data_IF_066185424629
#
_entry.id   IF_066185424629
#
_cell.length_a   1.000
_cell.length_b   1.000
_cell.length_c   1.000
_cell.angle_alpha   90.00
_cell.angle_beta   90.00
_cell.angle_gamma   90.00
#
_symmetry.space_group_name_H-M   'P 1'
#
loop_
_entity.id
_entity.type
_entity.pdbx_description
1 polymer ?
#
# COMPACT_ATOMS: atom_id res chain seq x y z
N UNK A 1 40.45 8.77 -45.35
CA UNK A 1 41.50 8.08 -45.36
C UNK A 1 42.56 8.79 -44.15
N UNK A 2 42.60 8.60 -42.81
CA UNK A 2 43.28 9.25 -41.79
C UNK A 2 43.44 8.19 -40.87
N UNK A 3 44.65 7.73 -40.29
CA UNK A 3 45.42 6.48 -39.76
C UNK A 3 44.80 5.98 -38.48
N UNK A 4 44.60 4.79 -38.84
CA UNK A 4 44.84 3.99 -37.50
C UNK A 4 46.21 3.51 -37.64
N UNK A 5 46.58 4.58 -36.01
CA UNK A 5 48.11 4.04 -35.46
C UNK A 5 48.21 4.71 -34.05
N UNK A 6 47.60 4.34 -33.10
CA UNK A 6 48.24 3.68 -32.15
C UNK A 6 47.97 3.26 -30.78
N UNK A 7 48.56 1.77 -30.78
CA UNK A 7 48.31 0.74 -30.18
C UNK A 7 48.97 1.05 -28.79
N UNK A 8 47.76 0.92 -28.16
CA UNK A 8 48.12 0.55 -26.41
C UNK A 8 46.34 0.90 -25.51
N UNK A 9 46.14 -0.39 -25.28
CA UNK A 9 45.59 -0.24 -23.88
C UNK A 9 44.17 0.31 -23.74
N UNK A 10 43.21 0.25 -24.50
CA UNK A 10 41.80 0.08 -24.24
C UNK A 10 40.64 -0.89 -23.61
N UNK A 11 40.90 -1.24 -22.53
CA UNK A 11 39.34 -1.69 -21.87
C UNK A 11 38.47 -1.39 -22.36
N UNK A 12 36.91 -1.80 -22.17
CA UNK A 12 35.77 -1.02 -22.07
C UNK A 12 35.76 0.67 -22.42
N UNK A 13 35.46 1.57 -23.09
CA UNK A 13 35.94 2.78 -23.41
C UNK A 13 36.32 3.78 -22.41
N UNK A 14 36.33 3.46 -21.74
CA UNK A 14 36.63 4.58 -20.29
C UNK A 14 37.18 3.32 -19.60
N UNK A 15 38.66 3.32 -18.96
CA UNK A 15 39.29 2.28 -18.11
C UNK A 15 38.65 1.70 -17.03
N UNK A 16 38.00 2.96 -16.32
CA UNK A 16 37.36 3.08 -15.10
C UNK A 16 35.55 2.35 -15.37
N UNK A 17 35.00 2.42 -15.94
CA UNK A 17 34.09 1.92 -17.00
C UNK A 17 34.74 0.23 -16.42
N UNK A 18 35.44 -0.11 -17.16
CA UNK A 18 35.65 -1.97 -17.35
C UNK A 18 36.33 -2.90 -16.13
N UNK A 19 37.28 -1.42 -15.36
CA UNK A 19 37.50 -1.92 -14.14
C UNK A 19 36.41 -1.96 -13.05
N UNK A 20 35.37 -1.35 -13.04
CA UNK A 20 34.08 -1.51 -12.40
C UNK A 20 33.28 -2.74 -12.71
N UNK A 21 33.08 -2.65 -13.97
CA UNK A 21 32.78 -4.03 -14.97
C UNK A 21 32.98 -5.44 -14.44
N UNK A 22 34.56 -5.41 -14.25
CA UNK A 22 35.29 -6.48 -13.89
C UNK A 22 35.35 -6.33 -12.52
N UNK A 23 34.86 -5.51 -11.27
CA UNK A 23 35.20 -5.40 -10.46
C UNK A 23 33.39 -6.40 -9.69
N UNK A 24 32.71 -6.02 -10.22
CA UNK A 24 31.06 -6.21 -10.46
C UNK A 24 31.31 -7.76 -10.54
N UNK A 25 31.56 -8.15 -11.80
CA UNK A 25 31.74 -9.30 -12.05
C UNK A 25 32.59 -10.34 -10.92
N UNK A 26 33.90 -10.12 -10.89
CA UNK A 26 34.09 -10.94 -10.13
C UNK A 26 34.02 -11.20 -8.23
N UNK A 27 32.70 -10.47 -8.06
CA UNK A 27 32.44 -10.07 -6.61
C UNK A 27 32.87 -9.34 -5.87
N UNK A 28 33.86 -8.09 -6.26
CA UNK A 28 34.55 -7.39 -5.68
C UNK A 28 33.66 -5.84 -5.72
N UNK A 29 33.34 -6.44 -4.07
CA UNK A 29 32.31 -5.09 -3.91
C UNK A 29 32.97 -3.55 -3.50
N UNK A 30 34.32 -3.66 -2.96
CA UNK A 30 35.04 -2.73 -2.73
C UNK A 30 35.11 -1.08 -3.70
N UNK A 31 34.85 -1.86 -4.83
CA UNK A 31 34.84 -1.08 -6.15
C UNK A 31 33.51 0.09 -6.27
N UNK A 32 32.86 0.11 -5.27
CA UNK A 32 31.51 0.66 -5.60
C UNK A 32 31.17 2.20 -4.96
N UNK A 33 32.72 2.99 -4.63
CA UNK A 33 32.16 3.94 -3.38
C UNK A 33 32.63 5.18 -4.65
N UNK A 34 32.86 4.42 -5.94
CA UNK A 34 33.06 6.08 -7.12
C UNK A 34 31.98 5.38 -8.41
N UNK A 35 30.83 4.75 -7.65
CA UNK A 35 29.53 4.57 -8.62
C UNK A 35 28.93 6.02 -9.00
N UNK A 36 29.02 7.33 -8.27
CA UNK A 36 28.60 8.19 -8.99
C UNK A 36 29.31 8.74 -10.61
N UNK A 37 30.38 8.79 -10.13
CA UNK A 37 31.24 9.43 -11.67
C UNK A 37 31.42 8.32 -12.17
N UNK A 38 31.18 6.70 -12.04
CA UNK A 38 31.04 5.53 -13.36
C UNK A 38 29.54 6.15 -13.73
N UNK A 39 28.66 6.16 -13.56
CA UNK A 39 27.38 6.34 -14.15
C UNK A 39 27.63 7.75 -15.14
N UNK A 40 28.28 8.91 -14.72
CA UNK A 40 28.61 9.97 -15.04
C UNK A 40 29.26 9.36 -16.63
N UNK A 41 29.89 9.18 -16.25
CA UNK A 41 31.36 8.44 -17.48
C UNK A 41 30.38 7.66 -18.30
N UNK A 42 29.53 6.50 -17.65
CA UNK A 42 29.17 5.66 -18.68
C UNK A 42 27.80 6.32 -19.55
N UNK A 43 26.83 7.18 -19.03
CA UNK A 43 25.71 8.50 -19.37
C UNK A 43 26.38 8.84 -20.56
N UNK A 44 27.47 9.47 -20.28
CA UNK A 44 28.32 10.11 -20.97
C UNK A 44 28.27 8.97 -22.91
N UNK A 45 29.26 8.07 -22.23
CA UNK A 45 29.48 7.13 -23.29
C UNK A 45 28.33 6.61 -24.18
N UNK A 46 26.97 6.41 -23.50
CA UNK A 46 25.70 5.88 -23.89
C UNK A 46 25.09 6.65 -24.82
N UNK A 47 25.18 8.01 -24.38
CA UNK A 47 24.70 9.19 -25.22
C UNK A 47 25.72 9.50 -26.12
N UNK A 48 26.92 9.17 -26.36
CA UNK A 48 27.46 8.87 -27.79
C UNK A 48 27.00 8.59 -28.81
N UNK A 49 26.12 7.50 -28.73
CA UNK A 49 25.91 6.64 -29.69
C UNK A 49 24.20 7.19 -30.14
N UNK A 50 23.68 8.25 -29.22
CA UNK A 50 22.38 8.55 -29.03
C UNK A 50 21.81 9.24 -30.59
N UNK A 51 22.75 9.95 -31.47
CA UNK A 51 22.18 10.64 -32.53
C UNK A 51 22.06 9.47 -33.98
N UNK A 52 22.76 8.01 -33.61
CA UNK A 52 22.64 7.17 -34.32
C UNK A 52 21.17 6.74 -34.90
N UNK A 53 21.35 6.12 -36.23
CA UNK A 53 19.55 5.72 -36.47
C UNK A 53 19.78 4.13 -35.59
N UNK A 54 20.38 3.27 -35.54
CA UNK A 54 20.84 2.64 -34.39
C UNK A 54 21.55 2.50 -33.32
N UNK A 55 21.25 2.89 -32.29
CA UNK A 55 22.49 3.28 -31.24
C UNK A 55 23.12 2.31 -30.33
N UNK A 56 22.01 1.25 -30.24
CA UNK A 56 22.14 0.01 -29.66
C UNK A 56 23.82 -1.08 -30.44
N UNK A 57 23.18 -0.50 -32.09
CA UNK A 57 24.31 -1.52 -32.03
C UNK A 57 25.31 -1.10 -32.52
N UNK A 58 25.25 0.50 -32.65
CA UNK A 58 26.45 1.22 -32.87
C UNK A 58 27.77 0.83 -31.20
N UNK A 59 26.78 0.89 -30.64
CA UNK A 59 27.70 0.62 -29.05
C UNK A 59 27.93 -0.88 -28.95
N UNK A 60 27.61 -2.01 -29.50
CA UNK A 60 27.53 -3.21 -29.36
C UNK A 60 28.65 -3.49 -30.56
N UNK A 61 28.72 -2.79 -31.60
CA UNK A 61 29.79 -2.77 -32.65
C UNK A 61 31.70 -2.41 -31.97
N UNK A 62 31.23 -1.05 -31.38
CA UNK A 62 31.93 -0.48 -30.60
C UNK A 62 32.48 -1.62 -29.59
N UNK A 63 32.08 -2.19 -28.69
CA UNK A 63 32.14 -3.23 -27.79
C UNK A 63 32.86 -4.67 -28.56
N UNK A 64 32.41 -5.07 -29.66
CA UNK A 64 32.60 -5.93 -30.55
C UNK A 64 34.52 -6.24 -31.12
N UNK A 65 34.82 -4.62 -31.09
CA UNK A 65 36.10 -4.36 -31.92
C UNK A 65 37.14 -4.33 -30.87
N UNK A 66 36.30 -4.19 -29.23
CA UNK A 66 37.74 -4.39 -28.66
C UNK A 66 37.71 -6.27 -27.82
N UNK A 67 36.89 -6.74 -27.85
CA UNK A 67 36.62 -8.15 -27.93
C UNK A 67 34.97 -8.58 -27.75
N UNK A 68 34.96 -9.88 -28.44
CA UNK A 68 33.65 -10.25 -28.86
C UNK A 68 32.89 -10.65 -27.78
N UNK A 69 33.64 -11.48 -26.88
CA UNK A 69 33.53 -12.23 -25.46
C UNK A 69 32.47 -11.33 -24.74
N UNK A 70 31.13 -11.23 -24.28
CA UNK A 70 30.30 -10.40 -23.36
C UNK A 70 29.95 -8.86 -23.56
N UNK A 71 30.31 -8.88 -25.10
CA UNK A 71 29.88 -7.51 -25.29
C UNK A 71 27.93 -6.90 -25.13
N UNK A 72 27.16 -8.31 -25.15
CA UNK A 72 25.75 -7.58 -24.55
C UNK A 72 25.60 -7.50 -23.57
N UNK A 73 26.27 -8.27 -22.46
CA UNK A 73 26.07 -8.34 -21.27
C UNK A 73 27.58 -7.13 -20.47
N UNK A 74 28.28 -6.66 -21.52
CA UNK A 74 28.81 -5.49 -21.04
C UNK A 74 27.87 -3.99 -21.18
N UNK A 75 26.92 -3.99 -22.35
CA UNK A 75 26.30 -3.06 -23.02
C UNK A 75 25.16 -3.12 -21.75
N UNK A 76 24.31 -4.09 -21.57
CA UNK A 76 22.94 -4.32 -20.20
C UNK A 76 24.10 -3.68 -18.42
N UNK A 77 25.18 -3.91 -18.55
CA UNK A 77 25.89 -3.28 -17.69
C UNK A 77 25.87 -2.22 -17.51
N UNK A 78 26.14 -2.02 -18.63
CA UNK A 78 26.60 0.11 -18.91
C UNK A 78 24.99 0.93 -18.66
N UNK A 79 23.93 0.34 -19.32
CA UNK A 79 22.81 0.69 -18.94
C UNK A 79 22.44 1.01 -17.53
N UNK A 80 22.64 -0.32 -16.83
CA UNK A 80 22.52 -0.91 -15.41
C UNK A 80 22.99 0.42 -14.38
N UNK A 81 23.76 0.55 -14.62
CA UNK A 81 24.56 1.49 -14.12
C UNK A 81 24.09 2.93 -13.88
N UNK A 82 23.59 3.11 -15.48
CA UNK A 82 23.19 4.60 -15.37
C UNK A 82 22.05 4.98 -15.49
N UNK A 83 21.04 3.58 -14.82
CA UNK A 83 19.89 3.80 -14.22
C UNK A 83 19.75 3.60 -13.07
N UNK A 84 20.95 3.30 -12.34
CA UNK A 84 21.00 2.69 -10.70
C UNK A 84 21.50 3.94 -9.97
N UNK A 85 22.61 4.79 -10.56
CA UNK A 85 22.73 6.36 -10.34
C UNK A 85 22.53 7.30 -11.38
N UNK A 86 21.20 8.10 -11.72
CA UNK A 86 21.17 8.90 -12.90
C UNK A 86 21.96 10.20 -12.90
N UNK A 87 22.41 10.24 -13.68
CA UNK A 87 23.27 11.64 -13.86
C UNK A 87 22.34 12.46 -14.57
N UNK A 88 22.58 13.50 -15.46
CA UNK A 88 21.83 14.74 -16.22
C UNK A 88 21.06 14.32 -17.12
N UNK A 89 20.99 12.99 -17.81
CA UNK A 89 19.86 12.56 -18.84
C UNK A 89 19.56 11.49 -18.56
N UNK A 90 19.10 11.13 -18.00
CA UNK A 90 18.09 9.49 -18.08
C UNK A 90 17.50 9.04 -18.60
N UNK A 91 16.98 10.28 -19.27
CA UNK A 91 15.51 9.77 -20.11
C UNK A 91 15.82 9.93 -21.87
N UNK A 92 16.97 10.44 -21.84
CA UNK A 92 17.49 10.56 -23.85
C UNK A 92 18.41 8.76 -23.31
N UNK A 93 18.88 8.15 -22.59
CA UNK A 93 18.79 7.00 -22.72
C UNK A 93 18.55 6.06 -22.74
N UNK A 94 17.08 6.03 -21.71
CA UNK A 94 16.03 5.32 -22.13
C UNK A 94 15.29 5.10 -23.47
N UNK A 95 15.29 5.96 -24.07
CA UNK A 95 14.47 6.22 -25.20
C UNK A 95 15.20 5.92 -26.05
N UNK A 96 16.92 6.38 -26.24
CA UNK A 96 17.73 5.89 -27.50
C UNK A 96 18.17 4.17 -27.44
N UNK A 97 18.10 3.58 -26.43
CA UNK A 97 18.10 2.26 -26.43
C UNK A 97 16.54 1.39 -26.15
N UNK A 98 15.75 2.40 -26.44
CA UNK A 98 14.22 1.45 -26.17
C UNK A 98 14.37 0.29 -25.98
N UNK A 99 14.46 -0.43 -27.61
CA UNK A 99 14.12 -1.68 -28.11
C UNK A 99 15.32 -2.15 -27.65
N UNK A 100 16.53 -2.10 -27.38
CA UNK A 100 17.36 -2.66 -26.35
C UNK A 100 16.81 -3.39 -25.06
N UNK A 101 16.56 -2.29 -24.62
CA UNK A 101 15.61 -2.41 -23.33
C UNK A 101 14.61 -3.45 -23.00
N UNK A 102 13.70 -3.12 -23.98
CA UNK A 102 12.65 -3.72 -24.32
C UNK A 102 12.62 -5.72 -24.56
N UNK A 103 13.62 -5.69 -25.40
CA UNK A 103 13.61 -6.99 -25.43
C UNK A 103 14.59 -7.93 -24.50
N UNK A 104 15.87 -6.84 -23.26
CA UNK A 104 16.88 -7.37 -22.57
C UNK A 104 16.45 -7.12 -21.34
N UNK A 105 15.01 -6.56 -20.91
CA UNK A 105 14.08 -6.28 -19.87
C UNK A 105 14.82 -7.07 -18.65
N UNK A 106 14.27 -8.63 -18.22
CA UNK A 106 14.61 -9.35 -17.51
C UNK A 106 15.96 -9.15 -17.02
N UNK A 107 17.38 -9.25 -17.99
CA UNK A 107 18.42 -8.95 -17.83
C UNK A 107 18.94 -8.15 -17.42
N UNK A 108 18.23 -6.69 -17.35
CA UNK A 108 18.87 -5.03 -17.06
C UNK A 108 18.15 -5.21 -15.55
N UNK A 109 16.92 -5.65 -15.26
CA UNK A 109 15.94 -5.84 -14.17
C UNK A 109 16.88 -6.64 -13.00
N UNK A 110 17.55 -7.55 -13.28
CA UNK A 110 18.19 -8.30 -12.66
C UNK A 110 19.63 -7.37 -12.31
N UNK A 111 20.32 -6.70 -13.13
CA UNK A 111 21.33 -6.20 -12.82
C UNK A 111 21.00 -5.03 -12.14
N UNK A 112 20.20 -4.23 -12.72
CA UNK A 112 19.77 -3.36 -11.65
C UNK A 112 19.43 -3.55 -9.90
N UNK A 113 18.62 -4.72 -10.03
CA UNK A 113 18.48 -4.81 -8.37
C UNK A 113 19.40 -5.35 -7.57
N UNK A 114 20.59 -5.90 -8.49
CA UNK A 114 21.99 -6.58 -7.75
C UNK A 114 22.62 -5.63 -7.30
N UNK A 115 22.97 -4.29 -7.89
CA UNK A 115 23.81 -2.69 -8.11
C UNK A 115 22.77 -1.80 -6.89
N UNK A 116 21.72 -2.55 -6.62
CA UNK A 116 20.94 -1.18 -6.04
C UNK A 116 21.14 -2.25 -4.64
N UNK A 117 20.38 -3.48 -4.64
CA UNK A 117 21.17 -4.43 -2.97
C UNK A 117 22.52 -4.25 -2.70
N UNK A 118 23.43 -4.14 -3.41
CA UNK A 118 25.34 -3.63 -3.53
C UNK A 118 24.73 -2.99 -2.57
N UNK A 119 25.10 -1.46 -3.38
CA UNK A 119 24.37 -0.24 -2.65
C UNK A 119 24.16 0.14 -1.13
N UNK A 120 23.11 -0.34 -1.18
CA UNK A 120 22.37 -0.44 -0.01
C UNK A 120 23.32 -1.29 1.75
N UNK A 121 23.71 -2.40 0.93
CA UNK A 121 24.83 -2.56 2.23
C UNK A 121 26.24 -1.89 2.14
N UNK A 122 26.42 -1.06 1.50
CA UNK A 122 27.58 -0.45 1.60
C UNK A 122 26.97 1.01 2.45
N UNK A 123 25.70 1.33 2.60
CA UNK A 123 25.44 2.28 2.43
C UNK A 123 24.62 3.81 2.12
N UNK A 124 24.94 3.13 0.56
CA UNK A 124 24.50 4.12 -0.72
C UNK A 124 22.93 4.08 -0.43
N UNK A 125 22.28 4.46 -1.26
CA UNK A 125 20.94 4.80 -1.29
C UNK A 125 20.54 5.33 -3.30
N UNK A 126 20.18 4.01 -3.55
CA UNK A 126 19.88 3.76 -4.81
C UNK A 126 18.53 5.14 -5.15
N UNK A 127 19.03 5.89 -5.87
CA UNK A 127 18.44 6.79 -6.44
C UNK A 127 17.28 6.73 -7.28
N UNK A 128 16.10 5.84 -7.70
CA UNK A 128 15.64 5.66 -8.53
C UNK A 128 14.73 6.67 -8.39
N UNK A 129 13.69 6.91 -7.25
CA UNK A 129 13.30 8.23 -7.35
C UNK A 129 13.41 9.46 -8.32
N UNK A 130 14.64 9.53 -8.14
CA UNK A 130 15.32 11.02 -9.25
C UNK A 130 15.35 10.37 -10.38
N UNK A 131 15.79 8.93 -10.82
CA UNK A 131 15.38 8.84 -12.37
C UNK A 131 13.91 9.02 -12.84
N UNK A 132 13.31 8.20 -12.00
CA UNK A 132 11.59 8.35 -12.46
C UNK A 132 10.98 10.40 -12.30
N UNK A 133 11.72 10.94 -11.77
CA UNK A 133 11.52 12.30 -11.88
C UNK A 133 11.97 13.02 -13.13
N UNK A 134 12.77 12.52 -13.48
CA UNK A 134 13.48 13.11 -14.68
C UNK A 134 12.91 12.47 -15.94
N UNK A 135 12.83 11.40 -15.90
CA UNK A 135 12.65 10.50 -16.81
C UNK A 135 10.65 10.74 -17.63
N UNK A 136 10.99 11.67 -18.76
CA UNK A 136 9.51 11.41 -20.09
C UNK A 136 8.30 10.98 -19.89
N UNK A 137 7.32 11.08 -19.90
CA UNK A 137 6.02 10.33 -19.91
C UNK A 137 5.89 9.23 -20.79
N UNK A 138 6.13 9.45 -22.10
CA UNK A 138 6.39 8.30 -22.75
C UNK A 138 7.57 7.21 -22.57
N UNK A 139 8.37 7.31 -21.15
CA UNK A 139 9.36 6.30 -20.79
C UNK A 139 9.32 5.91 -19.24
N UNK A 140 7.90 6.60 -18.72
CA UNK A 140 7.80 6.50 -17.55
C UNK A 140 7.53 4.50 -17.25
N UNK A 141 6.52 3.99 -17.80
CA UNK A 141 6.56 2.37 -18.01
C UNK A 141 7.51 1.78 -18.19
N UNK A 142 8.60 2.17 -19.15
CA UNK A 142 9.61 1.06 -18.96
C UNK A 142 10.56 0.86 -18.08
N UNK A 143 11.00 2.65 -17.78
CA UNK A 143 11.50 2.69 -15.97
C UNK A 143 10.61 2.25 -14.72
N UNK A 144 9.17 2.10 -14.91
CA UNK A 144 8.41 1.25 -13.69
C UNK A 144 9.03 -0.41 -13.97
N UNK A 145 9.31 -1.00 -15.38
CA UNK A 145 9.26 -2.09 -15.55
C UNK A 145 10.84 -2.15 -15.33
N UNK A 146 11.89 -1.69 -15.51
CA UNK A 146 13.29 -1.90 -15.75
C UNK A 146 13.55 -1.90 -13.67
N UNK A 147 12.75 -1.41 -13.38
CA UNK A 147 13.17 -0.98 -11.73
C UNK A 147 11.83 -2.35 -10.91
N UNK A 148 11.13 -2.76 -11.71
CA UNK A 148 10.04 -4.07 -11.31
C UNK A 148 9.31 -3.05 -10.17
N UNK A 149 9.11 -2.01 -10.06
CA UNK A 149 8.25 -0.67 -9.38
C UNK A 149 7.08 -0.95 -10.07
N UNK A 150 5.73 -0.69 -9.26
CA UNK A 150 4.29 -0.45 -9.60
C UNK A 150 3.97 0.88 -9.32
N UNK A 151 2.79 1.55 -10.01
CA UNK A 151 2.73 2.97 -10.44
C UNK A 151 2.27 2.71 -8.52
N UNK A 152 1.15 2.24 -8.25
CA UNK A 152 0.98 2.74 -6.46
C UNK A 152 2.48 2.63 -5.39
N UNK A 153 2.77 1.49 -5.90
CA UNK A 153 4.55 1.81 -4.59
C UNK A 153 4.94 3.80 -5.28
N UNK A 154 4.70 3.90 -6.41
CA UNK A 154 5.69 5.59 -6.65
C UNK A 154 4.72 6.02 -6.18
N UNK A 155 3.33 6.33 -6.25
CA UNK A 155 2.07 7.22 -5.62
C UNK A 155 2.14 7.19 -3.98
N UNK A 156 2.64 6.22 -3.32
CA UNK A 156 2.72 6.39 -1.99
C UNK A 156 4.25 7.01 -1.49
N UNK A 157 4.97 6.57 -2.44
CA UNK A 157 6.50 7.73 -2.47
C UNK A 157 6.31 9.03 -2.76
N UNK A 158 5.55 9.62 -3.47
CA UNK A 158 5.41 11.14 -4.11
C UNK A 158 4.19 11.85 -2.40
N UNK A 159 3.47 10.84 -2.12
CA UNK A 159 2.92 11.26 -1.06
C UNK A 159 3.37 11.63 0.15
N UNK A 160 4.44 10.68 0.40
CA UNK A 160 5.67 11.01 1.52
C UNK A 160 6.27 11.88 1.77
N UNK A 161 6.50 12.74 0.12
CA UNK A 161 7.72 13.93 -0.14
C UNK A 161 7.25 14.88 -0.73
N UNK A 162 5.69 14.74 -0.64
CA UNK A 162 4.84 15.98 -1.25
C UNK A 162 4.86 16.63 -2.55
N UNK A 163 5.67 15.29 -3.75
CA UNK A 163 5.72 15.60 -4.70
C UNK A 163 4.71 15.57 -5.66
N UNK A 164 4.36 16.34 -6.14
CA UNK A 164 3.23 16.63 -7.51
C UNK A 164 3.27 15.96 -8.65
N UNK A 165 4.54 16.82 -8.91
CA UNK A 165 5.21 15.88 -10.28
C UNK A 165 5.58 14.49 -10.58
N UNK A 166 6.09 13.93 -9.14
CA UNK A 166 5.97 12.49 -9.76
C UNK A 166 4.70 11.91 -9.45
N UNK A 167 3.37 11.85 -8.56
CA UNK A 167 2.85 11.93 -8.29
C UNK A 167 1.75 11.78 -9.77
N UNK A 168 1.39 13.00 -9.99
CA UNK A 168 0.77 13.09 -11.59
C UNK A 168 1.22 11.89 -12.23
N UNK A 169 2.90 12.02 -12.92
CA UNK A 169 3.13 10.96 -13.39
C UNK A 169 2.65 9.33 -13.28
N UNK A 170 3.42 9.22 -12.01
CA UNK A 170 2.60 7.51 -11.21
C UNK A 170 1.24 7.38 -12.10
N UNK A 171 0.11 8.63 -11.35
CA UNK A 171 -1.36 8.35 -11.52
C UNK A 171 -1.40 8.41 -13.34
N UNK A 172 -1.33 9.30 -14.20
CA UNK A 172 -1.58 9.18 -15.82
C UNK A 172 -0.88 7.67 -16.07
N UNK A 173 0.12 7.10 -15.12
CA UNK A 173 0.35 5.64 -15.71
C UNK A 173 -0.45 4.71 -15.26
N UNK A 174 -1.08 4.94 -14.53
CA UNK A 174 -2.19 4.16 -13.88
C UNK A 174 -3.33 3.95 -14.72
N UNK A 175 -3.99 5.29 -15.22
CA UNK A 175 -4.98 5.36 -16.18
C UNK A 175 -4.65 5.30 -17.52
N UNK A 176 -3.51 4.73 -17.75
CA UNK A 176 -3.30 4.59 -19.01
C UNK A 176 -2.65 2.98 -19.84
N UNK A 177 -2.83 2.46 -18.37
CA UNK A 177 -2.19 1.01 -18.23
C UNK A 177 -3.84 -0.04 -18.48
N UNK A 178 -4.88 0.62 -18.84
CA UNK A 178 -6.10 0.07 -19.48
C UNK A 178 -6.96 -0.45 -17.80
N UNK A 179 -6.25 -0.07 -17.04
CA UNK A 179 -7.23 0.44 -15.60
C UNK A 179 -8.13 1.56 -15.65
N UNK A 180 -9.31 1.26 -15.11
CA UNK A 180 -10.90 2.10 -15.47
C UNK A 180 -10.30 3.74 -14.28
N UNK A 181 -10.51 4.84 -15.00
CA UNK A 181 -10.70 6.17 -14.18
C UNK A 181 -10.71 5.86 -12.75
N UNK A 182 -11.67 5.35 -12.67
CA UNK A 182 -12.28 4.93 -10.98
C UNK A 182 -11.07 4.19 -10.50
N UNK A 183 -10.67 3.05 -11.04
CA UNK A 183 -9.67 2.23 -9.92
C UNK A 183 -8.33 3.01 -10.03
N UNK A 184 -7.78 4.27 -10.68
CA UNK A 184 -6.69 5.07 -10.36
C UNK A 184 -6.93 5.75 -9.42
N UNK A 185 -8.21 6.69 -9.24
CA UNK A 185 -8.55 7.45 -7.94
C UNK A 185 -8.58 6.26 -6.83
N UNK A 186 -9.18 5.16 -6.37
CA UNK A 186 -9.12 4.61 -5.93
C UNK A 186 -7.84 4.10 -5.30
N UNK A 187 -7.20 3.76 -5.63
CA UNK A 187 -5.70 3.72 -5.54
C UNK A 187 -4.94 5.35 -4.80
N UNK A 188 -5.33 6.18 -5.65
CA UNK A 188 -4.85 7.41 -5.10
C UNK A 188 -5.41 7.94 -3.75
N UNK A 189 -7.21 7.86 -3.55
CA UNK A 189 -7.17 7.61 -2.01
C UNK A 189 -6.71 6.89 -1.21
N UNK A 190 -6.40 5.76 -1.94
CA UNK A 190 -5.96 4.56 -0.49
C UNK A 190 -4.71 4.29 -0.52
N UNK A 191 -4.09 4.98 -0.84
CA UNK A 191 -2.30 5.43 -0.94
C UNK A 191 -2.41 6.83 0.06
N UNK A 192 -3.01 7.52 -0.34
CA UNK A 192 -3.14 9.28 0.59
C UNK A 192 -3.55 8.55 2.36
N UNK A 193 -4.67 7.59 2.19
CA UNK A 193 -4.97 7.35 3.61
C UNK A 193 -4.12 6.16 4.05
N UNK A 194 -3.14 6.35 3.48
CA UNK A 194 -1.92 5.85 4.70
C UNK A 194 -0.89 6.68 5.42
N UNK A 195 -1.58 7.78 5.04
CA UNK A 195 -0.44 9.01 5.72
C UNK A 195 -1.56 10.14 6.65
N UNK A 196 -0.64 10.50 7.62
CA UNK A 196 -1.54 11.49 8.02
C UNK A 196 -1.80 12.36 7.59
N UNK A 197 -3.43 13.28 7.69
CA UNK A 197 -3.82 14.46 6.99
C UNK A 197 -3.08 15.82 7.01
N UNK A 198 -3.04 16.23 5.38
CA UNK A 198 -2.03 17.33 5.61
C UNK A 198 -2.69 17.83 4.77
N UNK A 199 -3.86 19.01 4.65
CA UNK A 199 -4.52 19.77 3.77
C UNK A 199 -3.90 20.89 3.56
N UNK A 200 -2.29 21.26 3.93
CA UNK A 200 -1.54 21.60 3.18
C UNK A 200 -0.47 21.31 1.73
N UNK A 201 -0.31 20.23 2.36
CA UNK A 201 0.38 18.96 0.61
C UNK A 201 -0.60 19.44 -0.49
N UNK A 202 0.46 19.69 -1.08
CA UNK A 202 0.45 19.83 -2.79
C UNK A 202 -0.36 18.63 -3.38
N UNK A 203 -0.08 17.44 -3.10
CA UNK A 203 -0.69 16.58 -3.49
C UNK A 203 -2.20 16.29 -2.84
N UNK A 204 -2.61 16.57 -1.38
CA UNK A 204 -3.69 16.69 -0.77
C UNK A 204 -4.71 17.60 -1.20
N UNK A 205 -4.14 18.89 -1.83
CA UNK A 205 -4.91 20.04 -2.24
C UNK A 205 -5.29 19.66 -3.71
N UNK A 206 -4.51 18.95 -4.69
CA UNK A 206 -4.49 18.31 -5.66
C UNK A 206 -5.60 16.89 -5.99
N UNK A 207 -6.08 16.41 -5.07
CA UNK A 207 -6.85 15.35 -5.24
C UNK A 207 -8.14 15.89 -4.18
N UNK A 208 -7.86 16.19 -3.15
CA UNK A 208 -9.25 16.73 -2.52
C UNK A 208 -9.68 18.08 -2.71
N UNK A 209 -10.44 18.14 -3.67
CA UNK A 209 -10.98 19.87 -4.39
C UNK A 209 -12.36 20.02 -3.67
N UNK A 210 -13.31 18.73 -3.21
CA UNK A 210 -14.47 19.06 -2.91
C UNK A 210 -14.75 18.10 -1.69
N UNK A 211 -16.24 18.17 -1.61
CA UNK A 211 -16.88 17.64 -0.10
C UNK A 211 -16.85 16.17 -0.74
N UNK A 212 -16.75 15.46 -1.85
CA UNK A 212 -16.97 14.05 -1.85
C UNK A 212 -15.92 13.31 -2.15
N UNK A 213 -14.74 14.06 -2.36
CA UNK A 213 -13.13 13.81 -2.19
C UNK A 213 -13.14 13.70 -0.87
N UNK A 214 -13.50 14.40 0.15
CA UNK A 214 -13.43 13.91 1.55
C UNK A 214 -13.95 13.18 1.67
N UNK A 215 -14.90 12.81 1.63
CA UNK A 215 -15.64 11.55 1.80
C UNK A 215 -15.27 10.28 1.24
N UNK A 216 -14.56 10.13 -0.35
CA UNK A 216 -13.65 9.41 -0.50
C UNK A 216 -12.93 8.74 0.53
N UNK A 217 -11.68 9.84 0.50
CA UNK A 217 -10.56 9.59 1.58
C UNK A 217 -10.86 9.31 2.96
N UNK A 218 -12.04 10.11 3.23
CA UNK A 218 -12.46 9.57 5.20
C UNK A 218 -12.70 8.15 4.81
N UNK A 219 -13.70 7.43 3.73
CA UNK A 219 -13.92 6.06 3.52
C UNK A 219 -12.62 5.17 3.34
N UNK A 220 -11.23 5.61 2.79
CA UNK A 220 -10.00 4.79 2.25
C UNK A 220 -9.64 4.58 3.89
N UNK A 221 -9.46 6.05 4.95
CA UNK A 221 -8.76 5.94 6.10
C UNK A 221 -9.79 4.78 6.80
N UNK A 222 -11.01 4.68 6.77
CA UNK A 222 -11.87 3.87 7.60
C UNK A 222 -11.56 2.41 7.40
N UNK A 223 -11.60 1.99 6.15
CA UNK A 223 -11.06 0.48 5.29
C UNK A 223 -9.63 0.34 5.73
N UNK A 224 -8.66 1.28 5.35
CA UNK A 224 -7.41 0.97 6.78
C UNK A 224 -7.64 0.50 7.39
N UNK A 225 -8.31 1.46 8.75
CA UNK A 225 -8.12 0.96 10.23
C UNK A 225 -9.16 0.25 10.40
N UNK A 226 -10.09 -0.87 9.51
CA UNK A 226 -10.57 -1.74 9.58
C UNK A 226 -9.69 -3.33 8.94
N UNK A 227 -9.06 -2.88 8.22
CA UNK A 227 -7.80 -4.02 7.81
C UNK A 227 -6.63 -3.92 8.74
N UNK A 228 -6.46 -2.91 9.66
CA UNK A 228 -5.43 -3.52 10.49
C UNK A 228 -5.96 -3.85 12.02
N UNK A 229 -6.92 -4.06 11.99
CA UNK A 229 -8.23 -5.23 13.09
C UNK A 229 -7.91 -6.64 12.91
N UNK A 230 -7.50 -6.91 11.39
CA UNK A 230 -7.17 -7.98 10.92
C UNK A 230 -5.64 -8.50 11.05
N UNK A 231 -5.12 -7.40 10.64
CA UNK A 231 -3.31 -7.49 11.09
C UNK A 231 -3.26 -8.13 12.93
N UNK A 232 -2.31 -8.87 13.12
CA UNK A 232 -1.60 -8.81 14.58
C UNK A 232 -1.43 -7.24 15.10
N UNK A 233 -1.00 -6.19 14.45
CA UNK A 233 -0.56 -4.78 13.82
C UNK A 233 -1.51 -3.85 14.74
N UNK A 234 -1.67 -3.28 16.29
CA UNK A 234 -2.57 -2.22 16.74
C UNK A 234 -1.79 -1.12 16.14
N UNK A 235 -2.61 -0.07 16.11
CA UNK A 235 -1.26 1.73 15.88
C UNK A 235 -0.45 1.35 14.98
N UNK A 236 -0.47 0.92 13.73
CA UNK A 236 0.97 0.86 12.83
C UNK A 236 0.78 0.97 11.11
N UNK A 237 0.05 0.46 10.82
CA UNK A 237 -0.46 1.34 9.85
C UNK A 237 -0.14 2.32 8.56
N UNK A 238 -0.01 3.26 9.59
CA UNK A 238 -0.03 4.85 9.05
C UNK A 238 1.70 5.11 8.50
N UNK A 239 1.69 5.53 7.94
CA UNK A 239 3.76 6.36 7.10
C UNK A 239 3.67 7.14 7.50
N UNK A 240 4.96 7.34 7.70
CA UNK A 240 5.24 9.05 8.15
C UNK A 240 5.86 9.51 6.51
N UNK A 241 5.10 10.78 6.80
CA UNK A 241 5.61 12.16 5.96
C UNK A 241 6.93 12.46 5.46
N UNK A 242 7.83 12.30 4.90
CA UNK A 242 9.24 12.43 5.04
C UNK A 242 9.56 14.23 5.23
N UNK A 243 10.58 14.32 6.27
CA UNK A 243 10.74 15.92 5.68
C UNK A 243 12.59 16.35 6.58
N UNK A 244 12.63 17.04 5.47
CA UNK A 244 14.19 17.66 5.41
C UNK A 244 14.70 17.27 4.09
N UNK A 245 16.18 16.92 3.85
CA UNK A 245 16.83 16.05 2.70
C UNK A 245 16.01 15.07 1.70
N UNK A 246 15.74 15.44 0.31
CA UNK A 246 15.09 13.89 0.15
C UNK A 246 15.83 12.96 0.18
N UNK A 247 15.51 11.79 0.38
CA UNK A 247 16.18 10.27 0.12
C UNK A 247 16.15 9.26 -0.58
N UNK A 248 16.05 8.85 -0.99
CA UNK A 248 15.09 7.32 -1.92
C UNK A 248 14.67 6.52 -0.69
N UNK A 249 13.40 6.44 -1.01
CA UNK A 249 12.67 5.61 0.14
C UNK A 249 11.92 4.61 -0.88
N UNK A 250 12.37 4.70 -2.47
CA UNK A 250 11.87 3.49 -3.06
C UNK A 250 12.24 2.52 -3.55
N UNK A 251 12.68 1.35 -3.56
CA UNK A 251 13.82 0.38 -3.95
C UNK A 251 13.28 -0.63 -4.93
N UNK A 252 13.90 -1.13 -5.62
CA UNK A 252 13.31 -2.05 -6.84
C UNK A 252 12.78 -3.26 -6.37
N UNK A 253 11.99 -3.67 -7.12
CA UNK A 253 10.92 -5.05 -6.70
C UNK A 253 10.19 -3.99 -5.71
N UNK A 254 9.80 -2.61 -5.95
CA UNK A 254 8.60 -2.44 -4.78
C UNK A 254 8.62 -2.47 -3.44
N UNK A 255 9.87 -2.41 -3.21
CA UNK A 255 10.14 -2.50 -1.27
C UNK A 255 10.58 -1.12 -1.10
N UNK A 256 9.95 -0.96 -0.32
CA UNK A 256 9.93 0.81 0.69
C UNK A 256 10.77 0.92 1.69
N UNK A 257 11.19 1.87 2.28
CA UNK A 257 12.18 2.58 3.43
C UNK A 257 10.77 3.45 3.91
N UNK A 258 10.28 3.63 4.14
CA UNK A 258 8.86 4.63 4.43
C UNK A 258 9.35 4.30 5.85
N UNK A 259 8.94 5.35 6.95
CA UNK A 259 9.08 4.96 8.37
C UNK A 259 7.90 4.93 8.43
N UNK A 260 6.95 3.78 9.16
CA UNK A 260 5.80 4.37 9.95
C UNK A 260 5.97 5.84 10.83
N UNK A 261 4.41 6.01 10.60
CA UNK A 261 4.07 6.98 11.23
C UNK A 261 4.57 6.65 13.18
N UNK A 262 5.03 8.23 14.15
CA UNK A 262 5.32 8.58 15.06
C UNK A 262 3.83 7.90 16.27
N UNK A 263 4.09 7.26 16.96
CA UNK A 263 3.01 6.83 17.67
C UNK A 263 2.35 8.44 18.59
N UNK A 264 2.50 9.67 18.61
CA UNK A 264 2.17 10.86 18.28
C UNK A 264 0.58 10.74 17.33
N UNK A 265 0.72 10.45 16.04
CA UNK A 265 -0.12 10.71 15.07
C UNK A 265 -1.59 10.07 15.89
N UNK A 266 -2.53 10.85 15.84
CA UNK A 266 -3.85 10.50 16.39
C UNK A 266 -4.82 9.87 15.52
N UNK A 267 -5.27 8.48 15.55
CA UNK A 267 -5.80 7.49 14.63
C UNK A 267 -7.43 8.52 14.27
N UNK A 268 -7.63 7.77 13.27
CA UNK A 268 -8.91 9.15 12.42
C UNK A 268 -10.45 8.83 13.66
N UNK A 269 -10.56 7.56 14.44
CA UNK A 269 -11.64 7.42 15.37
C UNK A 269 -11.54 8.19 16.77
N UNK A 270 -9.95 9.17 16.78
CA UNK A 270 -9.71 9.63 18.06
C UNK A 270 -9.81 11.27 17.73
N UNK A 271 -9.50 11.42 16.35
CA UNK A 271 -9.95 13.60 15.29
C UNK A 271 -11.30 13.59 16.14
N UNK A 272 -10.94 14.53 16.69
CA UNK A 272 -12.25 15.82 17.07
C UNK A 272 -13.29 16.05 16.12
N UNK A 273 -12.95 15.62 14.58
CA UNK A 273 -13.73 16.18 13.60
C UNK A 273 -14.24 14.61 13.01
N UNK A 274 -13.88 13.52 14.16
CA UNK A 274 -14.46 12.48 13.03
C UNK A 274 -15.91 12.01 13.36
N UNK A 275 -16.70 12.73 14.67
CA UNK A 275 -18.15 13.14 14.17
C UNK A 275 -18.47 13.55 13.09
N UNK A 276 -18.16 14.75 12.87
CA UNK A 276 -18.12 15.63 11.36
C UNK A 276 -18.40 14.57 10.39
N UNK A 277 -16.73 13.96 10.11
CA UNK A 277 -16.38 13.14 8.84
C UNK A 277 -17.40 12.47 8.62
N UNK A 278 -17.77 11.54 9.46
CA UNK A 278 -18.19 10.30 9.63
C UNK A 278 -19.82 10.64 9.36
N UNK A 279 -20.42 11.86 9.84
CA UNK A 279 -21.89 12.37 9.31
C UNK A 279 -22.06 12.80 8.12
N UNK A 280 -21.45 13.07 7.11
CA UNK A 280 -20.82 13.60 5.83
C UNK A 280 -21.52 12.16 4.94
N UNK A 281 -20.83 10.71 5.53
CA UNK A 281 -21.28 9.76 4.69
C UNK A 281 -21.71 8.52 5.18
N UNK A 282 -22.57 8.79 6.59
CA UNK A 282 -23.15 7.82 7.30
C UNK A 282 -23.10 6.37 7.10
N UNK A 283 -24.14 6.27 5.93
CA UNK A 283 -24.64 5.09 5.65
C UNK A 283 -23.33 4.24 4.74
N UNK A 284 -22.48 4.79 3.83
CA UNK A 284 -21.34 4.21 3.22
C UNK A 284 -20.46 3.79 4.10
N UNK A 285 -20.43 4.54 5.32
CA UNK A 285 -19.06 4.28 6.15
C UNK A 285 -19.55 3.02 6.99
N UNK A 286 -20.96 3.15 7.71
CA UNK A 286 -21.48 2.36 8.76
C UNK A 286 -21.09 0.92 7.88
N UNK A 287 -21.75 0.79 6.63
CA UNK A 287 -21.99 -0.55 5.60
C UNK A 287 -20.75 -0.80 5.81
N UNK A 288 -20.04 -0.36 4.66
CA UNK A 288 -18.49 -1.03 4.53
C UNK A 288 -17.56 -0.93 6.06
N UNK A 289 -17.42 -0.64 6.79
CA UNK A 289 -16.77 -0.58 8.11
C UNK A 289 -17.04 -1.79 8.92
N UNK A 290 -18.42 -1.88 8.98
CA UNK A 290 -18.83 -2.86 9.67
C UNK A 290 -19.76 -4.48 9.25
N UNK A 291 -19.15 -4.30 7.87
CA UNK A 291 -19.73 -4.93 6.97
C UNK A 291 -19.02 -7.33 6.82
N UNK A 292 -19.80 -7.58 7.46
CA UNK A 292 -19.14 -8.67 7.34
C UNK A 292 -18.55 -9.68 6.39
N UNK A 293 -18.45 -9.31 5.35
CA UNK A 293 -17.61 -9.73 4.53
C UNK A 293 -15.99 -9.52 4.14
N UNK A 294 -15.61 -8.36 4.69
CA UNK A 294 -14.25 -8.02 5.03
C UNK A 294 -13.12 -9.10 5.85
N UNK A 295 -12.36 -9.89 4.77
CA UNK A 295 -11.66 -10.84 5.73
C UNK A 295 -10.61 -10.62 6.25
N UNK A 296 -11.03 -10.97 7.58
CA UNK A 296 -10.36 -10.77 8.31
C UNK A 296 -11.09 -10.71 9.58
N UNK A 297 -11.13 -11.92 10.58
CA UNK A 297 -11.18 -12.28 12.07
C UNK A 297 -10.55 -11.72 12.83
N UNK A 298 -10.98 -10.78 13.07
CA UNK A 298 -9.87 -9.84 14.38
C UNK A 298 -9.52 -10.64 15.26
N UNK A 299 -8.13 -10.26 15.28
CA UNK A 299 -6.99 -11.27 15.88
C UNK A 299 -7.75 -10.74 17.21
N UNK A 300 -7.51 -11.70 18.29
CA UNK A 300 -7.82 -11.66 20.00
C UNK A 300 -7.63 -10.64 20.68
N UNK A 301 -6.11 -10.25 19.90
CA UNK A 301 -5.40 -9.14 20.55
C UNK A 301 -5.87 -8.33 20.66
N UNK A 302 -6.63 -7.47 19.39
CA UNK A 302 -7.21 -6.43 18.73
C UNK A 302 -8.46 -6.27 19.27
N UNK A 303 -8.61 -7.37 19.86
CA UNK A 303 -10.38 -6.75 20.61
C UNK A 303 -10.77 -5.44 21.27
N UNK A 304 -10.06 -5.30 22.13
CA UNK A 304 -10.22 -3.84 22.67
C UNK A 304 -9.94 -2.95 21.59
N UNK A 305 -8.92 -2.45 21.05
CA UNK A 305 -8.65 -1.66 19.99
C UNK A 305 -10.12 -1.77 19.25
N UNK A 306 -10.81 -2.62 18.64
CA UNK A 306 -11.72 -2.89 17.87
C UNK A 306 -13.53 -2.18 18.70
N UNK A 307 -13.51 -2.67 20.04
CA UNK A 307 -14.63 -1.90 20.89
C UNK A 307 -14.46 -0.83 20.84
N UNK A 308 -13.24 0.18 21.03
CA UNK A 308 -12.52 1.39 21.60
C UNK A 308 -13.31 1.85 20.27
N UNK A 309 -12.59 1.31 18.73
CA UNK A 309 -13.31 1.81 17.63
C UNK A 309 -14.98 2.32 17.37
N UNK A 310 -15.48 0.76 18.03
CA UNK A 310 -16.61 1.33 18.25
C UNK A 310 -17.73 1.91 18.48
N UNK A 311 -16.89 2.09 19.95
CA UNK A 311 -17.31 3.31 20.99
C UNK A 311 -17.16 4.45 20.31
N UNK A 312 -16.81 4.76 19.34
CA UNK A 312 -16.43 6.16 19.12
C UNK A 312 -17.75 6.08 17.98
N UNK A 313 -17.93 5.58 17.13
CA UNK A 313 -18.71 5.22 16.12
C UNK A 313 -20.71 5.75 17.27
N UNK A 314 -20.38 5.18 18.37
CA UNK A 314 -21.32 5.28 19.16
C UNK A 314 -21.32 6.68 20.03
N UNK A 315 -20.39 7.28 20.09
CA UNK A 315 -19.97 8.28 20.73
C UNK A 315 -20.60 9.79 20.04
N UNK A 316 -20.16 9.30 18.43
CA UNK A 316 -20.67 10.09 17.19
C UNK A 316 -21.84 10.17 17.37
N UNK A 317 -22.69 9.35 17.91
CA UNK A 317 -24.18 9.66 18.04
C UNK A 317 -24.74 8.62 17.14
N UNK A 318 -24.07 8.05 16.41
CA UNK A 318 -24.65 6.30 15.72
C UNK A 318 -25.79 4.98 16.13
N UNK A 319 -26.27 4.97 16.01
CA UNK A 319 -27.22 4.33 17.09
C UNK A 319 -26.79 2.88 16.80
N UNK A 320 -27.03 2.05 17.89
CA UNK A 320 -26.20 0.63 17.83
C UNK A 320 -27.01 -0.28 16.98
N UNK A 321 -29.02 0.04 16.86
CA UNK A 321 -29.67 -1.09 15.96
C UNK A 321 -29.16 -0.39 14.65
N UNK A 322 -28.67 1.06 14.17
CA UNK A 322 -28.05 1.45 12.96
C UNK A 322 -27.37 0.61 12.68
N UNK A 323 -25.83 0.52 13.47
CA UNK A 323 -24.97 -0.25 13.22
C UNK A 323 -24.98 -1.49 12.68
N UNK A 324 -25.79 -2.37 13.46
CA UNK A 324 -26.36 -3.93 13.09
C UNK A 324 -26.98 -4.26 12.33
N UNK A 325 -28.24 -2.90 11.81
CA UNK A 325 -28.68 -3.10 10.71
C UNK A 325 -27.87 -3.01 9.11
N UNK A 326 -27.35 -2.34 9.41
CA UNK A 326 -26.39 -1.62 8.30
C UNK A 326 -25.02 -2.29 8.26
N UNK A 327 -25.00 -3.37 9.05
CA UNK A 327 -23.85 -3.91 9.10
C UNK A 327 -23.80 -5.21 8.78
N UNK A 328 -23.94 -6.22 10.13
CA UNK A 328 -24.03 -7.24 9.88
C UNK A 328 -25.51 -8.10 9.28
N UNK A 329 -26.35 -7.60 9.84
CA UNK A 329 -27.66 -7.63 9.10
C UNK A 329 -28.17 -6.86 7.32
N UNK A 330 -27.13 -6.62 7.68
CA UNK A 330 -27.41 -5.97 5.99
C UNK A 330 -27.85 -6.80 5.10
N UNK A 331 -28.79 -6.99 4.55
CA UNK A 331 -29.48 -7.60 3.09
C UNK A 331 -28.28 -7.71 2.04
N UNK A 332 -27.39 -8.39 1.80
CA UNK A 332 -26.24 -8.67 0.60
C UNK A 332 -26.99 -8.32 -0.78
N UNK A 333 -28.65 -8.34 -0.83
CA UNK A 333 -29.20 -8.32 -2.24
C UNK A 333 -30.36 -8.16 -1.80
N UNK A 334 -31.40 -7.25 -1.04
CA UNK A 334 -32.58 -6.95 -0.68
C UNK A 334 -32.66 -5.52 -1.15
N UNK A 335 -33.85 -4.90 -2.09
CA UNK A 335 -34.05 -3.48 -2.10
C UNK A 335 -35.26 -2.97 -1.17
N UNK A 336 -35.28 -4.35 0.34
CA UNK A 336 -36.41 -3.77 1.14
C UNK A 336 -35.87 -2.78 2.26
N UNK A 337 -36.42 -2.17 2.67
CA UNK A 337 -35.91 -1.16 3.88
C UNK A 337 -36.33 -2.21 5.11
N UNK A 338 -35.45 -2.08 6.22
CA UNK A 338 -35.70 -2.66 7.04
C UNK A 338 -36.38 -2.44 7.84
N UNK A 339 -37.71 -2.98 7.74
CA UNK A 339 -39.05 -3.21 8.79
C UNK A 339 -38.83 -4.00 10.30
N UNK A 340 -39.86 -3.00 11.24
CA UNK A 340 -39.43 -3.46 12.34
C UNK A 340 -39.71 -4.68 13.03
N UNK A 341 -40.48 -5.40 13.08
CA UNK A 341 -41.04 -7.03 13.10
C UNK A 341 -39.63 -7.81 13.25
N UNK A 342 -39.80 -7.78 14.55
CA UNK A 342 -38.55 -8.51 15.42
C UNK A 342 -36.82 -8.67 15.02
N UNK A 343 -36.53 -7.03 15.04
CA UNK A 343 -34.98 -7.34 14.86
C UNK A 343 -34.20 -7.55 16.23
N UNK A 344 -34.76 -7.75 16.95
CA UNK A 344 -33.60 -8.73 18.46
C UNK A 344 -33.59 -9.79 17.53
N UNK A 345 -34.13 -10.71 17.39
CA UNK A 345 -34.43 -11.79 17.01
C UNK A 345 -33.32 -12.09 16.07
N UNK A 346 -33.59 -11.27 14.66
CA UNK A 346 -32.68 -11.05 13.72
C UNK A 346 -31.39 -10.94 14.22
N UNK A 347 -31.15 -9.92 15.04
CA UNK A 347 -29.52 -9.58 15.50
C UNK A 347 -29.16 -10.90 16.17
N UNK A 348 -29.66 -11.39 17.42
CA UNK A 348 -29.09 -12.50 17.83
C UNK A 348 -28.99 -13.61 16.60
N UNK A 349 -29.76 -13.75 15.72
CA UNK A 349 -29.67 -15.05 15.09
C UNK A 349 -28.52 -14.97 13.82
N UNK A 350 -28.06 -13.72 13.56
CA UNK A 350 -27.18 -13.21 12.96
C UNK A 350 -25.92 -13.35 13.69
N UNK A 351 -26.07 -12.54 14.87
CA UNK A 351 -24.52 -12.71 15.93
C UNK A 351 -23.95 -14.08 16.07
N UNK A 352 -25.00 -15.17 16.85
CA UNK A 352 -24.61 -16.74 16.88
C UNK A 352 -24.54 -17.51 15.49
N UNK A 353 -24.78 -17.06 14.64
CA UNK A 353 -24.46 -17.72 13.15
C UNK A 353 -22.75 -17.66 12.75
N UNK A 354 -22.15 -15.84 13.39
CA UNK A 354 -20.96 -15.45 13.07
C UNK A 354 -19.80 -16.65 13.64
N UNK A 355 -18.48 -16.53 13.35
CA UNK A 355 -17.52 -17.32 13.93
C UNK A 355 -16.82 -16.39 15.18
N UNK A 356 -15.94 -17.05 16.27
CA UNK A 356 -15.65 -16.60 17.19
C UNK A 356 -14.80 -15.01 16.96
N UNK A 357 -14.03 -15.17 15.91
CA UNK A 357 -13.05 -13.74 15.99
C UNK A 357 -14.26 -12.49 15.43
N UNK A 358 -15.43 -12.74 14.88
CA UNK A 358 -16.12 -11.90 14.27
C UNK A 358 -17.65 -11.36 15.43
N UNK A 359 -17.62 -12.70 16.00
CA UNK A 359 -18.60 -12.04 17.83
C UNK A 359 -17.50 -11.22 18.40
N UNK A 360 -16.45 -11.28 18.40
CA UNK A 360 -15.48 -10.50 19.38
C UNK A 360 -15.32 -9.50 18.76
N UNK A 361 -15.19 -8.91 17.55
CA UNK A 361 -15.54 -7.70 16.67
C UNK A 361 -16.73 -6.57 16.95
N UNK A 362 -18.00 -7.59 16.77
CA UNK A 362 -19.12 -6.76 17.14
C UNK A 362 -19.91 -7.10 18.70
N UNK A 363 -19.04 -7.74 19.59
CA UNK A 363 -19.71 -7.33 20.96
C UNK A 363 -20.19 -6.13 21.54
N UNK A 364 -19.29 -5.46 21.58
CA UNK A 364 -19.58 -4.20 21.68
C UNK A 364 -20.88 -3.44 20.99
N UNK A 365 -20.39 -3.26 19.75
CA UNK A 365 -22.37 -3.13 19.44
C UNK A 365 -23.51 -3.86 19.83
N UNK A 366 -23.56 -5.22 19.94
CA UNK A 366 -24.24 -5.93 20.45
C UNK A 366 -24.86 -5.65 21.71
N UNK A 367 -23.75 -5.90 22.77
CA UNK A 367 -23.97 -5.33 24.22
C UNK A 367 -24.77 -3.87 24.53
N UNK A 368 -24.53 -3.06 23.99
CA UNK A 368 -24.94 -1.20 23.78
C UNK A 368 -26.36 -1.48 22.95
N UNK A 369 -26.99 -2.41 21.78
CA UNK A 369 -28.24 -2.64 21.35
C UNK A 369 -29.24 -3.35 22.13
N UNK A 370 -28.51 -4.57 23.41
CA UNK A 370 -29.65 -5.18 23.86
C UNK A 370 -29.65 -4.01 25.66
N UNK A 371 -28.64 -3.86 25.55
CA UNK A 371 -28.53 -2.90 26.69
C UNK A 371 -29.87 -2.21 26.78
N UNK A 372 -30.00 -1.50 25.75
CA UNK A 372 -31.54 -0.64 25.13
C UNK A 372 -33.31 -1.80 25.79
N UNK A 373 -32.51 -2.91 25.87
CA UNK A 373 -34.72 -3.86 25.95
C UNK A 373 -34.17 -4.14 27.17
N UNK A 374 -35.58 -4.58 27.86
CA UNK A 374 -35.42 -5.48 28.81
C UNK A 374 -35.48 -7.22 28.43
N UNK A 375 -34.85 -7.55 29.80
CA UNK A 375 -34.17 -8.75 29.85
C UNK A 375 -35.62 -9.97 28.80
N UNK A 376 -37.00 -9.67 29.49
CA UNK A 376 -37.99 -10.13 29.03
C UNK A 376 -38.26 -10.29 27.98
N UNK A 377 -38.33 -8.98 27.28
CA UNK A 377 -38.15 -8.88 25.39
C UNK A 377 -37.34 -9.46 25.30
N UNK A 378 -36.06 -9.31 25.38
CA UNK A 378 -34.74 -9.89 24.66
C UNK A 378 -35.19 -11.43 25.01
N UNK A 379 -35.73 -11.90 26.06
CA UNK A 379 -35.98 -13.60 26.41
C UNK A 379 -36.85 -14.28 25.02
N UNK A 380 -38.20 -13.24 25.22
CA UNK A 380 -38.93 -13.83 23.77
C UNK A 380 -38.58 -13.35 22.57
N UNK A 381 -37.93 -13.28 22.34
CA UNK A 381 -37.11 -12.90 20.67
C UNK A 381 -36.16 -13.98 20.55
N UNK A 382 -35.36 -14.90 22.08
CA UNK A 382 -34.20 -15.77 21.43
C UNK A 382 -35.27 -17.00 21.29
N UNK A 383 -35.05 -17.96 20.19
CA UNK A 383 -35.37 -19.19 19.64
C UNK A 383 -34.92 -20.35 20.00
N UNK A 384 -33.23 -20.31 19.80
CA UNK A 384 -32.41 -21.69 20.61
C UNK A 384 -32.09 -21.12 22.23
N UNK A 385 -31.34 -22.29 22.74
CA UNK A 385 -30.31 -22.21 23.79
C UNK A 385 -28.89 -20.70 23.68
N UNK A 386 -28.79 -20.86 22.06
CA UNK A 386 -27.36 -20.36 21.32
C UNK A 386 -27.73 -18.85 21.99
N UNK A 387 -29.15 -18.18 21.67
CA UNK A 387 -29.63 -17.20 21.07
C UNK A 387 -29.28 -16.65 23.14
N UNK A 388 -29.62 -17.07 23.96
CA UNK A 388 -30.12 -17.23 25.54
C UNK A 388 -28.43 -17.27 25.84
N UNK A 389 -27.78 -18.02 25.31
CA UNK A 389 -26.48 -17.72 26.13
C UNK A 389 -25.64 -16.33 25.21
N UNK A 390 -25.46 -16.39 24.36
CA UNK A 390 -25.12 -15.00 23.37
C UNK A 390 -25.26 -14.18 24.16
N UNK A 391 -26.61 -13.94 24.38
CA UNK A 391 -27.48 -12.32 24.99
C UNK A 391 -27.25 -12.51 26.50
N UNK A 392 -26.80 -13.18 27.08
CA UNK A 392 -26.16 -13.47 28.54
C UNK A 392 -24.57 -13.16 28.20
N UNK A 393 -24.15 -13.43 27.42
CA UNK A 393 -22.35 -13.88 27.74
C UNK A 393 -22.05 -12.08 27.17
N UNK A 394 -23.09 -11.52 26.13
CA UNK A 394 -22.81 -9.77 25.83
C UNK A 394 -23.36 -9.06 27.01
N UNK A 395 -24.61 -8.70 27.71
CA UNK A 395 -25.30 -8.23 28.71
C UNK A 395 -24.79 -8.55 30.21
N UNK A 396 -24.03 -9.69 30.31
CA UNK A 396 -24.11 -10.44 31.84
C UNK A 396 -25.75 -10.49 32.95
N UNK A 397 -26.97 -10.05 32.10
CA UNK A 397 -27.92 -10.58 32.51
C UNK A 397 -28.62 -11.34 33.08
N UNK A 398 -28.28 -11.75 34.44
CA UNK A 398 -28.48 -13.25 35.21
C UNK A 398 -29.89 -14.00 35.20
N UNK A 399 -31.27 -13.00 34.59
CA UNK A 399 -32.57 -13.05 34.28
C UNK A 399 -32.67 -13.68 32.59
N UNK A 400 -31.84 -13.45 31.79
CA UNK A 400 -31.78 -14.35 30.80
C UNK A 400 -31.42 -16.02 30.80
N UNK A 401 -30.28 -16.35 31.68
CA UNK A 401 -29.97 -17.52 32.18
C UNK A 401 -31.37 -17.96 32.52
N UNK A 402 -31.77 -17.16 33.69
CA UNK A 402 -32.98 -17.86 34.57
C UNK A 402 -34.04 -17.97 33.40
N UNK A 403 -34.22 -17.41 32.43
CA UNK A 403 -35.37 -17.72 31.16
C UNK A 403 -35.16 -19.13 30.39
N UNK A 404 -33.66 -19.18 30.79
CA UNK A 404 -33.27 -20.31 29.75
C UNK A 404 -33.61 -21.41 30.25
N UNK A 405 -33.38 -22.76 29.31
CA UNK A 405 -33.40 -24.05 29.39
C UNK A 405 -32.33 -24.73 30.07
N UNK A 406 -32.04 -26.25 30.33
CA UNK A 406 -30.96 -26.76 31.40
C UNK A 406 -29.60 -26.22 30.27
N UNK A 407 -30.09 -26.72 29.03
CA UNK A 407 -29.50 -26.95 27.71
C UNK A 407 -28.50 -25.41 27.58
N UNK A 408 -29.19 -23.94 27.64
CA UNK A 408 -28.79 -23.18 27.79
C UNK A 408 -27.86 -23.11 28.56
N UNK A 409 -27.88 -22.89 30.25
CA UNK A 409 -26.95 -23.17 31.27
C UNK A 409 -26.07 -23.82 31.30
N UNK A 410 -26.44 -25.05 30.31
CA UNK A 410 -24.77 -25.82 30.58
C UNK A 410 -23.92 -25.23 29.52
N UNK A 411 -24.30 -24.73 28.24
CA UNK A 411 -23.34 -24.07 27.39
C UNK A 411 -22.80 -22.63 27.97
N UNK A 412 -23.46 -21.99 28.61
CA UNK A 412 -22.45 -20.72 29.81
C UNK A 412 -21.75 -21.18 30.67
N UNK A 413 -22.36 -22.54 31.36
CA UNK A 413 -21.19 -23.04 32.38
C UNK A 413 -20.27 -23.74 31.92
N UNK A 414 -20.35 -24.24 30.67
CA UNK A 414 -19.37 -24.63 29.93
C UNK A 414 -18.03 -24.29 29.67
N UNK A 415 -18.56 -23.37 28.95
CA UNK A 415 -17.72 -21.99 28.19
C UNK A 415 -16.79 -21.32 29.84
N UNK A 416 -17.58 -21.06 30.89
CA UNK A 416 -16.73 -20.20 32.01
C UNK A 416 -16.13 -20.94 32.40
N UNK A 417 -16.11 -22.30 32.58
CA UNK A 417 -15.20 -23.85 33.22
C UNK A 417 -14.19 -23.63 31.79
N UNK A 418 -14.11 -23.49 30.53
CA UNK A 418 -13.09 -23.58 29.32
C UNK A 418 -13.27 -24.61 28.87
N UNK A 419 -14.16 -25.56 29.01
CA UNK A 419 -14.90 -27.05 28.63
C UNK A 419 -15.60 -26.92 27.39
#
# INVERSE_FOLDING_TARGET
MIALTDRGRFMFPILEIESFYAGYTNGKRDVIYDLGTVAELTEKWLLGFSKSSHPYSDALNCLHSLGPTQSGNRLSFAIGICLSAPSANPDQVLRSYQDYIESNTRNLTNIITDLNVTLSFYGATPEIRSTLQKVDPQAFDLALTLYSVKADDVIKDAIAWDDLELFIKAFNALESSGEDAHIASVVAFNSLAMFEVDTQSLIHRHLVTCIDDEKDLFGEQMQNLRSELACSTTNSGLLARQRGARRSTLLPCGRSLLAKADASVTPIHRHPEFKLMLHRDLERTVREFFSPSLTGETDEKNGPYADEITQAFLDAGVSPGYLIAKGPCHPRHAAYPVTSDNMVFKALDKYVSMESGKQRFFATAYRVYLEGFPANEIAQACKTPEHLAAAYRLTGDKQLLQAGTDHARSLVMGQDLGL
#
